data_IF_637706898569
#
_entry.id   IF_637706898569
#
_cell.length_a   1.000
_cell.length_b   1.000
_cell.length_c   1.000
_cell.angle_alpha   90.00
_cell.angle_beta   90.00
_cell.angle_gamma   90.00
#
_symmetry.space_group_name_H-M   'P 1'
#
loop_
_entity.id
_entity.type
_entity.pdbx_description
1 polymer ?
#
# COMPACT_ATOMS: atom_id res chain seq x y z
N UNK A 1 19.15 9.55 84.79
CA UNK A 1 19.75 9.77 83.54
C UNK A 1 21.31 9.17 83.44
N UNK A 2 21.71 8.62 82.65
CA UNK A 2 22.53 7.79 82.41
C UNK A 2 22.78 6.56 83.31
N UNK A 3 22.92 5.65 82.59
CA UNK A 3 24.05 4.86 81.63
C UNK A 3 24.56 3.46 82.28
N UNK A 4 24.15 2.57 81.04
CA UNK A 4 25.08 1.21 80.95
C UNK A 4 25.14 0.16 79.89
N UNK A 5 25.60 0.51 78.73
CA UNK A 5 27.07 -1.00 78.50
C UNK A 5 26.13 -2.41 78.40
N UNK A 6 26.08 -3.71 77.86
CA UNK A 6 27.22 -3.88 77.18
C UNK A 6 27.60 -5.11 76.03
N UNK A 7 28.36 -5.42 75.70
CA UNK A 7 28.38 -6.09 74.24
C UNK A 7 28.06 -7.31 73.68
N UNK A 8 27.71 -7.58 72.93
CA UNK A 8 28.35 -9.13 72.16
C UNK A 8 27.80 -10.14 72.23
N UNK A 9 27.32 -10.92 70.69
CA UNK A 9 27.20 -12.04 70.10
C UNK A 9 25.94 -12.19 69.13
N UNK A 10 26.73 -12.09 67.78
CA UNK A 10 27.55 -13.16 66.78
C UNK A 10 26.53 -14.09 66.43
N UNK A 11 25.70 -13.88 65.09
CA UNK A 11 25.64 -14.73 64.53
C UNK A 11 25.70 -14.03 62.78
N UNK A 12 26.51 -14.44 62.24
CA UNK A 12 26.72 -14.39 60.97
C UNK A 12 26.11 -15.39 60.29
N UNK A 13 24.38 -15.02 60.07
CA UNK A 13 23.78 -16.36 58.83
C UNK A 13 23.88 -15.53 57.75
N UNK A 14 24.96 -16.04 56.72
CA UNK A 14 24.62 -15.96 55.23
C UNK A 14 23.37 -16.66 55.12
N UNK A 15 22.81 -16.03 54.55
CA UNK A 15 21.82 -16.31 54.12
C UNK A 15 21.72 -16.29 52.75
N UNK A 16 22.24 -17.37 51.89
CA UNK A 16 22.50 -17.96 50.60
C UNK A 16 21.56 -17.01 49.53
N UNK A 17 22.27 -15.59 48.97
CA UNK A 17 21.13 -15.57 48.00
C UNK A 17 21.09 -16.76 47.31
N UNK A 18 19.60 -17.51 47.04
CA UNK A 18 19.53 -18.26 46.34
C UNK A 18 19.46 -17.69 44.92
N UNK A 19 20.56 -18.05 43.98
CA UNK A 19 20.58 -17.86 42.37
C UNK A 19 19.20 -17.72 41.94
N UNK A 20 18.75 -16.46 41.47
CA UNK A 20 17.90 -16.30 40.50
C UNK A 20 17.30 -16.70 39.79
N UNK A 21 17.08 -18.45 39.86
CA UNK A 21 17.17 -19.42 38.66
C UNK A 21 16.08 -18.68 37.35
N UNK A 22 17.01 -18.44 36.44
CA UNK A 22 16.76 -18.21 35.53
C UNK A 22 15.09 -18.51 34.62
N UNK A 23 14.07 -17.57 35.10
CA UNK A 23 12.97 -17.66 34.66
C UNK A 23 13.11 -18.06 32.91
N UNK A 24 13.84 -19.30 32.45
CA UNK A 24 13.91 -19.67 31.34
C UNK A 24 12.32 -18.63 30.63
N UNK A 25 12.27 -17.76 29.68
CA UNK A 25 11.62 -16.89 29.76
C UNK A 25 10.98 -17.75 27.98
N UNK A 26 9.64 -17.56 28.65
CA UNK A 26 8.56 -18.61 28.14
C UNK A 26 8.57 -17.84 26.45
N UNK A 27 8.98 -16.14 26.41
CA UNK A 27 8.86 -15.71 25.15
C UNK A 27 10.09 -16.16 24.16
N UNK A 28 11.35 -16.61 24.77
CA UNK A 28 12.22 -16.97 24.27
C UNK A 28 12.05 -18.36 23.88
N UNK A 29 11.11 -19.29 24.36
CA UNK A 29 10.80 -20.84 24.21
C UNK A 29 9.74 -20.38 22.74
N UNK A 30 9.04 -19.33 22.67
CA UNK A 30 7.76 -19.48 22.14
C UNK A 30 8.78 -18.96 20.41
N UNK A 31 9.63 -17.83 20.91
CA UNK A 31 10.69 -17.38 19.58
C UNK A 31 10.85 -18.35 18.92
N UNK A 32 11.84 -19.48 19.75
CA UNK A 32 12.47 -20.50 18.75
C UNK A 32 11.32 -21.38 17.99
N UNK A 33 10.39 -21.62 18.58
CA UNK A 33 9.16 -22.42 17.86
C UNK A 33 9.09 -21.64 16.74
N UNK A 34 8.35 -20.10 16.85
CA UNK A 34 8.07 -19.17 15.80
C UNK A 34 9.38 -19.76 14.79
N UNK A 35 10.53 -19.64 14.97
CA UNK A 35 11.94 -19.82 14.39
C UNK A 35 12.45 -21.15 13.80
N UNK A 36 11.74 -22.25 14.30
CA UNK A 36 11.48 -23.67 13.68
C UNK A 36 10.40 -23.35 12.39
N UNK A 37 8.99 -22.89 13.20
CA UNK A 37 7.98 -23.25 12.46
C UNK A 37 8.30 -22.39 10.95
N UNK A 38 8.75 -21.22 10.90
CA UNK A 38 8.88 -20.25 10.04
C UNK A 38 10.31 -21.09 8.88
N UNK A 39 11.23 -21.55 9.81
CA UNK A 39 12.41 -22.10 8.67
C UNK A 39 11.64 -23.29 8.03
N UNK A 40 11.52 -24.34 8.99
CA UNK A 40 11.47 -26.00 8.67
C UNK A 40 9.87 -26.31 8.07
N UNK A 41 9.07 -25.10 8.49
CA UNK A 41 7.20 -25.50 7.81
C UNK A 41 7.36 -24.96 6.98
N UNK A 42 7.54 -23.79 7.03
CA UNK A 42 7.23 -22.27 5.87
C UNK A 42 8.53 -22.97 4.93
N UNK A 43 9.33 -22.34 5.07
CA UNK A 43 10.50 -22.44 3.51
C UNK A 43 10.79 -23.71 2.84
N UNK A 44 10.94 -24.69 3.88
CA UNK A 44 11.46 -26.18 3.25
C UNK A 44 10.09 -26.85 3.16
N UNK A 45 9.09 -26.43 3.86
CA UNK A 45 7.86 -27.46 3.64
C UNK A 45 7.84 -28.94 4.07
N UNK A 46 8.30 -28.78 5.52
CA UNK A 46 8.70 -30.01 6.17
C UNK A 46 7.65 -30.51 6.94
N UNK A 47 6.75 -31.85 6.72
CA UNK A 47 6.05 -31.83 7.70
C UNK A 47 4.38 -30.94 6.84
N UNK A 48 4.40 -30.72 5.85
CA UNK A 48 3.25 -30.49 4.53
C UNK A 48 1.99 -31.71 4.75
N UNK A 49 0.80 -30.45 5.01
CA UNK A 49 -0.23 -31.67 5.11
C UNK A 49 -1.33 -31.04 3.77
N UNK A 50 -0.91 -29.79 3.26
CA UNK A 50 -1.66 -29.10 2.81
C UNK A 50 -0.59 -28.79 1.29
N UNK A 51 -0.87 -28.50 -0.05
CA UNK A 51 -0.64 -28.20 -1.37
C UNK A 51 -1.78 -26.87 -1.52
N UNK A 52 -0.43 -26.04 -2.08
CA UNK A 52 -1.27 -24.66 -2.20
C UNK A 52 -1.04 -24.01 -3.86
N UNK A 53 -1.77 -24.38 -4.63
CA UNK A 53 -1.37 -23.90 -6.04
C UNK A 53 -1.88 -22.73 -6.11
N UNK A 54 -0.76 -21.78 -6.53
CA UNK A 54 -1.12 -20.35 -7.14
C UNK A 54 -1.16 -20.09 -8.28
N UNK A 55 -1.95 -19.62 -8.73
CA UNK A 55 -2.34 -19.12 -10.35
C UNK A 55 -1.86 -17.76 -10.82
N UNK A 56 -0.50 -17.22 -10.82
CA UNK A 56 -0.42 -15.83 -11.02
C UNK A 56 -1.49 -14.93 -12.39
N UNK A 57 -1.93 -13.82 -12.30
CA UNK A 57 -2.77 -13.70 -13.41
C UNK A 57 -1.33 -13.33 -15.11
N UNK A 58 -0.40 -13.59 -14.58
CA UNK A 58 0.44 -13.63 -15.97
C UNK A 58 1.77 -14.66 -14.98
N UNK A 59 2.53 -15.14 -15.84
CA UNK A 59 3.44 -16.11 -15.52
C UNK A 59 3.26 -17.49 -15.16
N UNK A 60 4.07 -18.69 -14.98
CA UNK A 60 3.70 -19.97 -14.44
C UNK A 60 3.02 -19.97 -12.95
N UNK A 61 2.26 -21.25 -13.35
CA UNK A 61 1.63 -21.51 -11.77
C UNK A 61 3.51 -21.83 -10.31
N UNK A 62 2.79 -21.66 -9.07
CA UNK A 62 3.48 -21.60 -8.42
C UNK A 62 3.12 -22.54 -7.46
N UNK A 63 3.63 -23.29 -6.48
CA UNK A 63 2.59 -24.13 -5.66
C UNK A 63 3.42 -24.35 -4.08
N UNK A 64 3.30 -24.28 -3.03
CA UNK A 64 3.38 -24.07 -1.48
C UNK A 64 3.19 -25.36 -0.73
N UNK A 65 4.27 -26.01 -0.07
CA UNK A 65 3.89 -27.02 0.47
C UNK A 65 3.79 -26.24 2.21
N UNK A 66 2.39 -27.13 2.70
CA UNK A 66 1.98 -25.57 3.69
C UNK A 66 1.08 -26.78 4.34
N UNK A 67 1.02 -26.06 5.47
CA UNK A 67 0.18 -26.63 6.85
C UNK A 67 -1.07 -26.29 7.06
N UNK A 68 -2.30 -26.88 7.23
CA UNK A 68 -3.74 -26.71 7.04
C UNK A 68 -3.35 -26.17 8.87
N UNK A 69 -3.11 -26.09 10.06
CA UNK A 69 -3.14 -25.20 11.07
C UNK A 69 -2.69 -24.19 11.15
N UNK A 70 -1.71 -23.95 9.72
CA UNK A 70 -1.29 -22.33 9.92
C UNK A 70 -2.05 -21.73 9.01
N UNK A 71 -2.22 -22.14 7.85
CA UNK A 71 -3.15 -21.30 6.89
C UNK A 71 -4.79 -21.06 7.64
N UNK A 72 -5.02 -21.84 8.42
CA UNK A 72 -6.54 -21.06 9.29
C UNK A 72 -6.47 -20.16 10.17
N UNK A 73 -5.45 -19.63 10.16
CA UNK A 73 -5.32 -18.50 10.55
C UNK A 73 -5.35 -17.01 9.60
N UNK A 74 -6.00 -17.60 8.39
CA UNK A 74 -5.86 -16.69 7.56
C UNK A 74 -7.88 -17.05 7.46
N UNK A 75 -8.55 -15.96 7.29
CA UNK A 75 -10.26 -16.30 7.46
C UNK A 75 -10.73 -16.85 5.71
N UNK A 76 -9.73 -16.51 5.10
CA UNK A 76 -9.94 -16.80 3.56
C UNK A 76 -9.55 -18.59 3.33
N UNK A 77 -8.13 -18.43 3.54
CA UNK A 77 -8.07 -19.80 3.33
C UNK A 77 -8.53 -20.96 4.64
N UNK A 78 -9.02 -20.74 5.62
CA UNK A 78 -9.83 -21.61 6.37
C UNK A 78 -11.61 -21.47 5.72
N UNK A 79 -11.79 -20.52 5.02
CA UNK A 79 -13.01 -20.70 4.55
C UNK A 79 -12.85 -21.43 3.25
N UNK A 80 -11.65 -21.58 2.25
CA UNK A 80 -11.18 -22.18 1.29
C UNK A 80 -11.39 -23.82 1.75
N UNK A 81 -10.63 -24.12 2.84
CA UNK A 81 -10.36 -24.99 3.30
C UNK A 81 -11.66 -26.01 3.80
N UNK A 82 -12.90 -25.00 4.37
CA UNK A 82 -13.72 -25.75 4.80
C UNK A 82 -14.86 -26.11 3.65
N UNK A 83 -14.78 -25.09 2.62
CA UNK A 83 -15.72 -25.23 1.45
C UNK A 83 -15.15 -26.00 -0.12
N UNK A 84 -14.06 -26.11 0.10
CA UNK A 84 -13.34 -27.17 -0.86
C UNK A 84 -13.52 -28.28 -1.13
N UNK A 85 -14.33 -28.64 -1.78
CA UNK A 85 -14.83 -30.38 -1.96
C UNK A 85 -13.74 -31.10 -2.51
N UNK A 86 -13.05 -30.68 -3.06
CA UNK A 86 -11.46 -31.37 -3.58
C UNK A 86 -10.89 -31.91 -2.16
N UNK A 87 -11.25 -33.45 -2.63
CA UNK A 87 -10.67 -34.46 -1.04
C UNK A 87 -8.99 -34.51 -1.14
N UNK A 88 -8.33 -35.69 -0.32
CA UNK A 88 -6.88 -35.90 -0.38
C UNK A 88 -6.55 -36.07 -1.67
N UNK A 89 -5.35 -35.89 -2.04
CA UNK A 89 -5.01 -36.82 -2.94
C UNK A 89 -4.51 -37.83 -2.49
N UNK A 90 -3.50 -38.88 -3.66
CA UNK A 90 -3.20 -40.00 -3.37
C UNK A 90 -2.03 -39.91 -2.71
N UNK A 91 -1.92 -38.71 -1.93
CA UNK A 91 -0.54 -39.06 -0.62
C UNK A 91 -1.01 -38.28 0.73
N UNK A 92 -2.47 -38.86 0.28
CA UNK A 92 -3.45 -38.13 1.92
C UNK A 92 -3.28 -36.23 2.19
N UNK A 93 -2.56 -35.42 1.28
CA UNK A 93 -2.74 -34.05 1.34
C UNK A 93 -3.69 -33.34 0.30
N UNK A 94 -4.02 -32.29 1.30
CA UNK A 94 -5.27 -31.59 0.99
C UNK A 94 -4.18 -30.35 -0.28
N UNK A 95 -5.27 -30.68 -1.46
CA UNK A 95 -4.63 -29.78 -2.33
C UNK A 95 -6.06 -28.56 -2.76
N UNK A 96 -5.21 -27.55 -2.63
CA UNK A 96 -5.86 -26.09 -2.84
C UNK A 96 -5.41 -25.34 -3.99
N UNK A 97 -6.22 -24.43 -4.69
CA UNK A 97 -5.97 -23.65 -6.12
C UNK A 97 -6.55 -22.41 -5.63
N UNK A 98 -5.97 -21.21 -5.52
CA UNK A 98 -5.57 -20.26 -6.13
C UNK A 98 -5.82 -19.14 -7.07
N UNK A 99 -6.39 -18.54 -7.60
CA UNK A 99 -6.02 -17.58 -8.59
C UNK A 99 -5.73 -15.99 -8.18
N UNK A 100 -4.77 -15.49 -8.49
CA UNK A 100 -4.28 -14.35 -7.97
C UNK A 100 -5.09 -12.97 -8.13
N UNK A 101 -4.97 -11.77 -7.95
CA UNK A 101 -6.04 -10.99 -8.64
C UNK A 101 -4.21 -10.31 -9.54
N UNK A 102 -4.22 -9.66 -10.41
CA UNK A 102 -3.35 -9.18 -11.44
C UNK A 102 -2.41 -8.46 -10.32
N UNK A 103 -2.86 -7.50 -9.63
CA UNK A 103 -2.04 -7.05 -8.69
C UNK A 103 -1.20 -7.59 -7.56
N UNK A 104 -1.44 -8.84 -7.15
CA UNK A 104 -0.30 -9.40 -6.68
C UNK A 104 0.48 -10.54 -7.51
N UNK A 105 1.48 -10.59 -7.02
CA UNK A 105 2.98 -11.23 -7.44
C UNK A 105 3.11 -12.76 -6.43
N UNK A 106 3.32 -14.06 -7.04
CA UNK A 106 3.35 -15.06 -6.25
C UNK A 106 4.89 -14.31 -5.30
N UNK A 107 5.57 -13.53 -5.28
CA UNK A 107 6.21 -13.00 -4.07
C UNK A 107 5.64 -12.36 -3.05
N UNK A 108 4.97 -11.46 -3.21
CA UNK A 108 4.23 -10.45 -2.26
C UNK A 108 3.28 -11.24 -1.88
N UNK A 109 2.70 -12.42 -2.19
CA UNK A 109 1.53 -13.46 -2.08
C UNK A 109 2.43 -14.39 -0.92
N UNK A 110 4.15 -14.48 -1.41
CA UNK A 110 4.82 -15.67 -0.33
C UNK A 110 5.01 -15.06 1.15
N UNK A 111 5.77 -13.69 1.01
CA UNK A 111 5.78 -12.76 1.97
C UNK A 111 4.24 -12.75 2.91
N UNK A 112 3.28 -12.49 2.47
CA UNK A 112 1.76 -12.66 3.19
C UNK A 112 1.50 -14.09 4.20
N UNK A 113 1.93 -15.55 3.28
CA UNK A 113 2.09 -16.59 3.34
C UNK A 113 2.57 -16.73 4.63
N UNK A 114 4.01 -16.33 4.71
CA UNK A 114 5.12 -16.27 5.62
C UNK A 114 4.97 -15.96 6.86
N UNK A 115 3.94 -14.91 6.98
CA UNK A 115 3.39 -14.07 8.13
C UNK A 115 2.75 -15.01 8.57
N UNK A 116 1.96 -15.78 8.53
CA UNK A 116 0.68 -16.99 9.15
C UNK A 116 1.81 -17.45 10.07
N UNK A 117 2.93 -17.71 9.51
CA UNK A 117 4.00 -18.49 10.63
C UNK A 117 4.82 -17.94 11.31
N UNK A 118 5.34 -16.17 10.92
CA UNK A 118 6.18 -15.71 12.11
C UNK A 118 6.09 -14.64 11.25
N UNK A 119 6.10 -13.36 12.32
CA UNK A 119 6.39 -11.83 12.03
C UNK A 119 7.66 -11.37 11.57
N UNK A 120 8.36 -12.77 11.24
CA UNK A 120 10.17 -12.99 10.74
C UNK A 120 9.86 -12.31 9.21
N UNK A 121 8.59 -12.65 8.09
CA UNK A 121 8.23 -12.65 6.70
C UNK A 121 7.95 -10.74 6.86
N UNK A 122 7.29 -10.16 8.19
CA UNK A 122 7.38 -9.03 7.76
C UNK A 122 8.40 -7.68 7.28
N UNK A 123 9.58 -8.62 7.97
CA UNK A 123 11.17 -7.94 7.71
C UNK A 123 11.67 -8.43 5.94
N UNK A 124 11.06 -8.84 5.28
CA UNK A 124 10.98 -9.32 3.81
C UNK A 124 10.56 -7.67 2.77
N UNK A 125 9.69 -6.95 3.76
CA UNK A 125 8.82 -5.89 3.20
C UNK A 125 9.43 -4.43 2.90
N UNK A 126 9.97 -4.38 1.86
CA UNK A 126 10.25 -2.95 1.15
C UNK A 126 9.69 -2.38 0.03
N UNK A 127 10.35 -1.27 -0.71
CA UNK A 127 9.62 -0.38 -1.20
C UNK A 127 8.92 -0.45 -2.55
N UNK A 128 9.98 -1.97 -3.20
CA UNK A 128 9.22 -2.12 -3.87
C UNK A 128 8.36 -3.06 -4.30
N UNK A 129 7.71 -3.91 -3.14
CA UNK A 129 7.22 -4.75 -2.68
C UNK A 129 6.17 -4.70 -1.68
N UNK A 130 6.29 -3.92 -0.76
CA UNK A 130 5.19 -2.91 -0.31
C UNK A 130 3.71 -3.48 -1.26
N UNK A 131 3.69 -3.19 -2.00
CA UNK A 131 2.07 -2.82 -2.40
C UNK A 131 1.30 -4.24 -2.71
N UNK A 132 2.46 -5.54 -3.00
CA UNK A 132 1.84 -6.66 -3.69
C UNK A 132 1.78 -7.21 -2.65
N UNK A 133 2.97 -7.12 -0.96
CA UNK A 133 2.36 -7.86 -0.21
C UNK A 133 0.87 -7.04 1.00
N UNK A 134 0.45 -5.85 0.65
CA UNK A 134 -0.51 -5.20 1.31
C UNK A 134 -1.68 -5.70 0.56
N UNK A 135 -1.78 -6.02 -0.93
CA UNK A 135 -2.54 -6.61 -1.68
C UNK A 135 -2.92 -7.80 -0.91
N UNK A 136 -1.99 -8.77 -0.73
CA UNK A 136 -1.67 -10.42 -0.79
C UNK A 136 -2.41 -10.09 1.07
N UNK A 137 -2.22 -9.56 1.72
CA UNK A 137 -2.75 -9.78 3.13
C UNK A 137 -4.22 -9.02 3.44
N UNK A 138 -4.61 -8.25 2.75
CA UNK A 138 -5.96 -8.09 2.50
C UNK A 138 -6.84 -9.10 1.77
N UNK A 139 -6.29 -9.94 0.52
CA UNK A 139 -6.68 -10.90 -0.04
C UNK A 139 -6.70 -12.28 0.65
N UNK A 140 -5.81 -12.40 2.08
CA UNK A 140 -5.98 -13.39 2.83
C UNK A 140 -6.78 -12.88 3.82
N UNK A 141 -7.86 -12.20 3.96
CA UNK A 141 -8.91 -12.08 4.99
C UNK A 141 -8.43 -10.87 5.94
N UNK A 142 -7.65 -9.90 5.74
CA UNK A 142 -7.10 -8.56 6.33
C UNK A 142 -6.14 -8.78 7.44
N UNK A 143 -4.92 -9.23 6.90
CA UNK A 143 -3.76 -9.55 8.58
C UNK A 143 -3.52 -8.00 9.01
N UNK A 144 -4.20 -7.48 9.78
CA UNK A 144 -4.06 -6.12 10.30
C UNK A 144 -2.92 -5.27 10.28
N UNK A 145 -1.78 -6.29 11.35
CA UNK A 145 -0.40 -5.75 11.61
C UNK A 145 0.16 -5.92 10.52
N UNK A 146 0.41 -6.78 9.36
CA UNK A 146 1.16 -6.55 8.14
C UNK A 146 0.79 -5.54 7.37
N UNK A 147 -0.85 -5.87 6.87
CA UNK A 147 -1.15 -4.42 5.90
C UNK A 147 -1.06 -3.37 6.68
N UNK A 148 -1.42 -3.09 7.87
CA UNK A 148 -0.37 -1.21 8.53
C UNK A 148 0.90 -1.15 7.94
N UNK A 149 1.98 -2.36 8.22
CA UNK A 149 2.81 -1.96 8.24
C UNK A 149 3.53 -1.99 6.53
N UNK A 150 2.75 -2.85 5.84
CA UNK A 150 3.14 -2.53 4.25
C UNK A 150 2.22 -1.58 3.88
N UNK A 151 1.19 -0.45 4.51
CA UNK A 151 0.50 0.33 4.27
C UNK A 151 1.58 1.15 4.09
N UNK A 152 2.14 1.46 5.29
CA UNK A 152 2.99 2.51 6.04
C UNK A 152 4.41 2.22 5.16
N UNK A 153 4.77 1.52 4.91
CA UNK A 153 6.18 1.41 3.59
C UNK A 153 6.28 1.65 2.48
N UNK A 154 4.64 2.07 2.24
CA UNK A 154 4.18 1.87 0.97
C UNK A 154 3.76 4.32 0.69
N UNK A 155 3.40 4.38 2.07
CA UNK A 155 3.63 5.62 2.04
C UNK A 155 4.60 6.36 2.16
N UNK A 156 6.09 5.65 2.86
CA UNK A 156 7.21 6.35 3.11
C UNK A 156 7.58 6.01 1.36
N UNK A 157 7.43 5.14 0.97
CA UNK A 157 8.17 4.94 -0.84
C UNK A 157 7.57 5.72 -1.80
N UNK A 158 6.91 7.03 -1.27
CA UNK A 158 6.23 7.94 -2.49
C UNK A 158 7.12 8.77 -2.36
N UNK A 159 8.26 9.42 -3.67
CA UNK A 159 8.75 10.38 -3.56
C UNK A 159 8.61 10.62 -4.88
N UNK A 160 9.57 11.55 -5.48
CA UNK A 160 9.22 11.85 -6.71
C UNK A 160 9.90 11.07 -7.78
N UNK A 161 10.95 10.03 -7.42
CA UNK A 161 11.41 8.82 -8.28
C UNK A 161 10.44 7.50 -8.20
N UNK A 162 9.52 7.54 -7.40
CA UNK A 162 8.75 6.53 -7.49
C UNK A 162 7.42 6.82 -8.05
N UNK A 163 7.07 8.26 -8.11
CA UNK A 163 5.85 8.98 -8.02
C UNK A 163 5.24 8.26 -9.59
N UNK A 164 5.79 7.76 -10.65
CA UNK A 164 5.09 7.83 -12.12
C UNK A 164 4.51 6.26 -11.58
N UNK A 165 5.47 5.26 -11.12
CA UNK A 165 4.80 3.94 -10.85
C UNK A 165 3.26 3.87 -9.71
N UNK A 166 3.49 4.80 -9.16
CA UNK A 166 2.47 5.53 -8.00
C UNK A 166 1.16 6.12 -9.11
N UNK A 167 1.44 7.23 -10.02
CA UNK A 167 0.45 7.22 -10.96
C UNK A 167 -0.51 6.34 -11.81
N UNK A 168 0.73 5.63 -12.36
CA UNK A 168 0.55 4.35 -13.06
C UNK A 168 -0.47 3.36 -12.04
N UNK A 169 -0.48 3.17 -11.22
CA UNK A 169 -1.11 2.31 -10.31
C UNK A 169 -2.56 3.27 -9.72
N UNK A 170 -2.54 4.36 -9.61
CA UNK A 170 -3.92 4.74 -9.37
C UNK A 170 -4.50 4.87 -10.52
N UNK A 171 -3.85 4.85 -11.95
CA UNK A 171 -5.15 4.60 -13.30
C UNK A 171 -5.64 3.33 -12.88
N UNK A 172 -5.06 1.91 -12.59
CA UNK A 172 -5.52 0.32 -12.68
C UNK A 172 -6.92 0.61 -11.46
N UNK A 173 -6.44 1.23 -10.26
CA UNK A 173 -7.85 1.39 -9.04
C UNK A 173 -8.15 1.99 -9.06
N UNK A 174 -8.33 3.43 -10.17
CA UNK A 174 -9.08 4.47 -10.60
C UNK A 174 -10.68 3.17 -11.28
N UNK A 175 -11.88 3.87 -10.69
CA UNK A 175 -13.36 3.33 -11.45
C UNK A 175 -12.71 3.97 -12.48
N UNK A 176 -13.24 3.58 -14.30
CA UNK A 176 -13.50 3.95 -15.52
C UNK A 176 -14.63 5.28 -15.03
N UNK A 177 -14.32 6.88 -14.97
CA UNK A 177 -14.37 8.03 -15.28
C UNK A 177 -15.31 8.54 -16.34
N UNK A 178 -15.82 7.53 -17.37
CA UNK A 178 -16.34 8.28 -18.28
C UNK A 178 -17.20 9.38 -17.16
N UNK A 179 -17.18 10.28 -17.28
CA UNK A 179 -18.10 11.80 -16.87
C UNK A 179 -19.11 11.73 -17.51
N UNK A 180 -19.95 10.79 -18.02
CA UNK A 180 -21.38 11.21 -18.60
C UNK A 180 -22.12 10.04 -17.96
N UNK A 181 -21.59 9.30 -16.80
CA UNK A 181 -22.77 8.16 -16.62
C UNK A 181 -22.94 8.22 -15.12
N UNK A 182 -24.44 8.80 -14.66
CA UNK A 182 -25.11 8.84 -13.66
C UNK A 182 -24.34 7.45 -12.46
N UNK A 183 -24.47 7.32 -11.50
CA UNK A 183 -23.85 5.96 -10.43
C UNK A 183 -24.84 4.93 -10.63
N UNK A 184 -25.00 3.93 -11.66
CA UNK A 184 -26.16 2.83 -11.31
C UNK A 184 -25.31 2.32 -10.24
N UNK A 185 -26.09 1.86 -9.23
CA UNK A 185 -25.78 0.94 -8.13
C UNK A 185 -25.84 -0.26 -8.22
N UNK A 186 -25.93 -0.88 -9.20
CA UNK A 186 -25.94 -2.16 -9.90
C UNK A 186 -24.42 -2.42 -10.31
N UNK A 187 -23.63 -1.36 -10.82
CA UNK A 187 -22.47 -1.45 -11.52
C UNK A 187 -21.24 -1.05 -10.39
N UNK A 188 -21.28 -1.34 -8.61
CA UNK A 188 -20.48 -1.29 -7.92
C UNK A 188 -19.43 -1.52 -8.71
N UNK A 189 -17.91 -0.52 -8.86
CA UNK A 189 -16.82 -1.49 -9.15
C UNK A 189 -16.53 -2.63 -8.07
N UNK A 190 -15.50 -3.73 -8.60
CA UNK A 190 -15.43 -4.59 -8.05
C UNK A 190 -14.91 -4.20 -6.62
N UNK A 191 -14.77 -4.71 -5.48
CA UNK A 191 -13.78 -4.56 -4.29
C UNK A 191 -12.47 -4.25 -4.61
N UNK A 192 -11.53 -3.67 -4.58
CA UNK A 192 -10.22 -3.33 -4.49
C UNK A 192 -9.33 -4.37 -3.81
N UNK A 193 -8.72 -4.99 -4.20
CA UNK A 193 -8.21 -6.48 -3.35
C UNK A 193 -7.15 -5.38 -2.51
N UNK A 194 -7.01 -4.22 -2.84
CA UNK A 194 -6.36 -3.27 -1.00
C UNK A 194 -7.36 -3.33 -0.08
N UNK A 195 -8.74 -3.36 -0.12
CA UNK A 195 -9.51 -3.11 0.74
C UNK A 195 -9.79 -1.01 0.74
N UNK A 196 -9.52 -1.09 2.42
CA UNK A 196 -10.00 0.38 2.24
C UNK A 196 -8.75 1.31 2.09
N UNK A 197 -7.28 0.72 2.25
CA UNK A 197 -6.34 1.20 1.73
C UNK A 197 -5.86 1.51 0.09
N UNK A 198 -6.93 1.04 -0.51
CA UNK A 198 -7.00 1.82 -2.05
C UNK A 198 -7.13 3.44 -1.94
N UNK A 199 -7.64 3.61 -1.18
CA UNK A 199 -8.81 5.07 -1.09
C UNK A 199 -7.56 5.61 0.09
N UNK A 200 -7.13 5.48 0.58
CA UNK A 200 -5.30 5.85 1.64
C UNK A 200 -4.75 6.34 0.76
N UNK A 201 -3.96 4.88 0.13
CA UNK A 201 -3.21 5.29 -0.73
C UNK A 201 -2.86 6.79 -1.98
N UNK A 202 -4.08 6.49 -2.62
CA UNK A 202 -4.65 7.89 -3.63
C UNK A 202 -4.73 8.94 -2.58
N UNK A 203 -4.87 8.97 -1.56
CA UNK A 203 -5.24 10.44 -0.71
C UNK A 203 -3.99 10.81 -0.07
N UNK A 204 -2.59 9.80 0.25
CA UNK A 204 -1.58 10.06 0.21
C UNK A 204 -0.80 10.33 -0.99
N UNK A 205 -0.91 10.26 -2.32
CA UNK A 205 -0.07 10.34 -3.43
C UNK A 205 -0.28 11.52 -4.10
N UNK A 206 -2.19 12.18 -3.58
CA UNK A 206 -2.35 13.30 -3.55
C UNK A 206 -2.43 14.66 -2.85
N UNK A 207 -1.84 14.17 -1.26
CA UNK A 207 -0.88 14.93 -0.32
C UNK A 207 0.10 15.32 -0.87
N UNK A 208 1.32 14.02 -0.93
CA UNK A 208 2.58 14.23 -1.45
C UNK A 208 2.62 15.38 -2.80
N UNK A 209 1.59 15.31 -3.87
CA UNK A 209 1.84 16.03 -5.05
C UNK A 209 1.19 17.93 -4.94
N UNK A 210 0.51 17.81 -3.57
CA UNK A 210 -0.19 18.85 -3.43
C UNK A 210 0.45 19.55 -2.45
N UNK A 211 1.15 19.14 -1.39
CA UNK A 211 1.68 19.57 0.03
C UNK A 211 3.09 19.28 0.18
N UNK A 212 3.48 18.31 0.14
CA UNK A 212 5.06 17.40 0.68
C UNK A 212 5.94 17.69 -0.54
N UNK A 213 5.61 17.51 -2.03
CA UNK A 213 6.50 17.96 -3.18
C UNK A 213 6.81 19.71 -3.19
N UNK A 214 5.83 20.68 -2.92
CA UNK A 214 6.08 21.77 -2.80
C UNK A 214 7.10 22.28 -1.55
N UNK A 215 6.68 21.53 -1.17
CA UNK A 215 7.75 22.18 0.35
C UNK A 215 8.97 20.91 0.27
N UNK A 216 9.03 20.25 -0.33
CA UNK A 216 10.68 19.42 -0.14
C UNK A 216 11.42 20.34 -1.26
N UNK A 217 10.93 20.95 -2.33
CA UNK A 217 11.18 21.76 -3.09
C UNK A 217 11.45 23.25 -2.97
N UNK A 218 11.37 23.48 -2.08
CA UNK A 218 11.25 25.08 -1.04
C UNK A 218 10.76 26.03 -2.22
N UNK A 219 9.90 25.68 -2.43
CA UNK A 219 9.02 26.73 -2.99
C UNK A 219 8.72 27.99 -2.40
N UNK A 220 8.76 28.86 -2.34
CA UNK A 220 8.71 30.09 -1.48
C UNK A 220 7.28 30.91 -2.82
N UNK A 221 6.77 31.57 -1.87
CA UNK A 221 5.61 31.99 -3.10
C UNK A 221 6.07 32.90 -4.23
N UNK A 222 7.16 33.49 -3.66
CA UNK A 222 7.74 34.62 -4.64
C UNK A 222 9.01 34.09 -5.77
N UNK A 223 9.10 32.35 -5.81
CA UNK A 223 9.84 31.77 -6.46
C UNK A 223 9.97 32.10 -8.11
N UNK A 224 10.91 32.92 -8.49
CA UNK A 224 11.05 33.46 -9.92
C UNK A 224 10.58 32.48 -10.62
N UNK A 225 9.91 32.83 -11.62
CA UNK A 225 9.86 32.00 -13.15
C UNK A 225 11.36 31.41 -13.58
N UNK A 226 11.57 30.02 -14.04
CA UNK A 226 12.57 29.52 -14.65
C UNK A 226 13.70 29.27 -12.89
N UNK A 227 13.46 28.80 -12.08
CA UNK A 227 14.00 28.00 -11.13
C UNK A 227 13.93 26.42 -10.97
N UNK A 228 14.81 25.96 -10.50
CA UNK A 228 15.28 24.40 -10.83
C UNK A 228 13.93 23.79 -9.73
N UNK A 229 13.41 24.58 -8.93
CA UNK A 229 12.32 23.45 -8.66
C UNK A 229 11.12 23.64 -8.59
N UNK A 230 10.63 25.08 -9.24
CA UNK A 230 9.73 25.31 -10.24
C UNK A 230 9.53 24.08 -11.58
N UNK A 231 10.40 23.83 -12.26
CA UNK A 231 10.72 23.21 -13.47
C UNK A 231 10.49 21.67 -13.07
N UNK A 232 11.07 21.40 -12.17
CA UNK A 232 11.04 20.09 -11.11
C UNK A 232 9.04 20.06 -11.46
N UNK A 233 8.85 20.63 -10.65
CA UNK A 233 7.16 20.47 -10.27
C UNK A 233 6.47 20.54 -11.57
N UNK A 234 6.54 21.30 -12.93
CA UNK A 234 6.12 22.00 -13.65
C UNK A 234 5.97 20.04 -14.70
N UNK A 235 7.32 20.01 -14.58
CA UNK A 235 7.72 18.63 -15.20
C UNK A 235 6.98 17.35 -14.45
N UNK A 236 6.88 17.23 -13.10
CA UNK A 236 6.12 16.16 -12.05
C UNK A 236 4.57 16.56 -12.71
N UNK A 237 4.03 17.70 -12.55
CA UNK A 237 2.86 18.12 -12.95
C UNK A 237 1.88 17.65 -14.71
N UNK A 238 3.04 17.74 -15.12
CA UNK A 238 3.00 17.18 -16.77
C UNK A 238 2.57 15.78 -17.13
N UNK A 239 2.83 14.76 -15.62
CA UNK A 239 2.62 13.89 -16.32
C UNK A 239 1.36 13.16 -15.66
N UNK A 240 0.94 13.88 -14.62
CA UNK A 240 -0.48 13.28 -13.48
C UNK A 240 -1.63 13.19 -14.05
N UNK A 241 -2.28 12.25 -13.68
CA UNK A 241 -3.75 12.02 -14.45
C UNK A 241 -4.49 13.25 -14.29
N UNK A 242 -5.98 13.56 -15.20
CA UNK A 242 -6.42 14.72 -15.56
C UNK A 242 -7.17 14.91 -13.99
N UNK A 243 -7.66 14.17 -13.84
CA UNK A 243 -8.44 14.32 -12.74
C UNK A 243 -7.38 14.51 -11.16
N UNK A 244 -6.49 14.02 -10.77
CA UNK A 244 -5.52 14.20 -9.77
C UNK A 244 -4.99 15.85 -10.17
N UNK A 245 -4.55 16.18 -11.47
CA UNK A 245 -4.17 17.24 -11.75
C UNK A 245 -4.94 18.24 -11.55
N UNK A 246 -5.85 18.25 -12.02
CA UNK A 246 -8.02 19.26 -12.04
C UNK A 246 -8.13 18.95 -10.43
N UNK A 247 -7.69 17.95 -9.25
CA UNK A 247 -8.11 18.19 -7.50
C UNK A 247 -6.98 19.12 -7.38
N UNK A 248 -6.00 18.86 -7.76
CA UNK A 248 -3.98 19.46 -6.95
C UNK A 248 -4.86 20.96 -7.31
N UNK A 249 -4.99 21.29 -8.70
CA UNK A 249 -4.90 23.21 -9.18
C UNK A 249 -5.87 23.65 -8.63
N UNK A 250 -6.97 22.70 -7.86
CA UNK A 250 -8.50 23.46 -7.86
C UNK A 250 -7.97 23.02 -5.93
N UNK A 251 -7.60 22.97 -5.40
CA UNK A 251 -6.76 22.23 -4.29
C UNK A 251 -6.53 23.19 -3.32
N UNK A 252 -7.14 24.18 -1.95
CA UNK A 252 -6.67 25.35 -1.29
C UNK A 252 -5.51 25.13 -0.80
N UNK A 253 -4.78 23.37 -0.38
CA UNK A 253 -3.71 22.94 0.06
C UNK A 253 -2.50 23.43 -0.95
N UNK A 254 -2.83 23.48 -2.12
CA UNK A 254 -1.81 23.47 -2.90
C UNK A 254 -0.90 25.09 -3.36
N UNK A 255 -0.23 25.00 -2.29
CA UNK A 255 0.53 26.60 -2.04
C UNK A 255 2.19 26.88 -2.78
N UNK A 256 1.61 27.61 -4.27
CA UNK A 256 2.22 28.05 -5.07
C UNK A 256 2.11 29.29 -4.76
N UNK A 257 1.63 30.21 -4.05
CA UNK A 257 1.70 31.48 -4.25
C UNK A 257 0.41 32.21 -4.20
N UNK A 258 0.47 33.55 -5.14
CA UNK A 258 -1.10 33.72 -5.12
C UNK A 258 -1.95 33.20 -6.24
N UNK A 259 -3.27 33.26 -6.34
CA UNK A 259 -3.94 32.66 -7.62
C UNK A 259 -3.65 33.18 -9.15
N UNK A 260 -3.14 34.31 -9.17
CA UNK A 260 -2.83 34.43 -10.57
C UNK A 260 -1.49 33.51 -11.13
N UNK A 261 -0.44 33.07 -9.55
CA UNK A 261 0.82 32.90 -9.88
C UNK A 261 0.20 31.34 -10.20
N UNK A 262 -0.58 31.00 -9.36
CA UNK A 262 -1.16 29.36 -9.31
C UNK A 262 -2.17 29.13 -10.80
N UNK A 263 -2.80 30.22 -11.26
CA UNK A 263 -3.03 30.22 -12.44
C UNK A 263 -1.69 29.99 -13.81
N UNK A 264 -1.00 31.10 -13.74
CA UNK A 264 -0.04 30.71 -14.63
C UNK A 264 0.78 29.31 -14.87
N UNK A 265 1.00 28.83 -13.50
CA UNK A 265 1.23 27.74 -13.40
C UNK A 265 0.80 26.22 -14.52
N UNK A 266 -0.74 26.19 -13.77
CA UNK A 266 -1.76 25.62 -14.12
C UNK A 266 -1.34 25.76 -15.49
N UNK A 267 -1.56 27.09 -16.33
CA UNK A 267 -1.76 27.19 -18.00
C UNK A 267 -0.28 27.09 -18.32
N UNK A 268 0.98 26.56 -17.42
CA UNK A 268 2.76 26.41 -17.72
C UNK A 268 2.30 24.95 -17.45
N UNK A 269 2.00 24.07 -16.92
CA UNK A 269 1.81 22.82 -17.09
C UNK A 269 0.70 22.23 -18.12
N UNK A 270 -0.60 22.99 -18.13
CA UNK A 270 -1.19 22.51 -19.48
C UNK A 270 -0.55 22.20 -20.49
N UNK A 271 0.55 23.24 -20.82
CA UNK A 271 1.14 23.50 -22.30
C UNK A 271 2.42 22.26 -22.26
N UNK A 272 2.91 22.00 -21.28
CA UNK A 272 3.73 20.90 -21.44
C UNK A 272 2.48 19.46 -22.10
N UNK A 273 1.45 19.49 -20.80
CA UNK A 273 1.08 18.10 -21.21
C UNK A 273 0.28 17.96 -22.55
N UNK A 274 0.12 19.08 -23.26
CA UNK A 274 -0.22 18.65 -24.91
C UNK A 274 0.48 18.29 -25.39
N UNK A 275 2.07 18.23 -24.95
CA UNK A 275 2.98 17.68 -25.99
C UNK A 275 3.17 15.65 -25.57
N UNK A 276 2.10 15.65 -24.50
CA UNK A 276 2.21 14.21 -23.69
C UNK A 276 0.74 13.32 -23.52
N UNK A 277 0.63 13.20 -22.40
CA UNK A 277 -0.36 12.89 -21.92
C UNK A 277 -2.20 13.24 -22.24
N UNK A 278 -1.76 14.79 -22.68
CA UNK A 278 -3.19 15.00 -22.85
C UNK A 278 -3.42 15.18 -24.16
N UNK A 279 -2.77 15.13 -25.11
CA UNK A 279 -2.95 14.59 -26.35
C UNK A 279 -4.34 14.23 -26.74
N UNK A 280 -5.01 13.81 -25.99
CA UNK A 280 -6.79 13.17 -26.39
C UNK A 280 -7.69 14.24 -26.21
N UNK A 281 -7.30 15.48 -25.55
CA UNK A 281 -8.56 16.27 -25.17
C UNK A 281 -8.41 17.31 -24.92
N UNK A 282 -9.12 18.62 -25.16
CA UNK A 282 -8.29 19.99 -24.69
C UNK A 282 -8.74 20.26 -23.26
N UNK A 283 -7.03 20.63 -22.70
CA UNK A 283 -7.49 21.03 -21.42
C UNK A 283 -7.13 22.36 -20.99
N UNK A 284 -7.97 23.26 -19.99
CA UNK A 284 -8.24 24.74 -20.28
C UNK A 284 -8.19 24.92 -18.52
N UNK A 285 -7.29 25.77 -18.11
CA UNK A 285 -7.86 26.70 -17.00
C UNK A 285 -7.89 28.09 -16.61
N UNK A 286 -9.24 28.18 -15.97
CA UNK A 286 -9.87 30.17 -15.84
C UNK A 286 -9.59 29.95 -14.40
N UNK A 287 -9.33 31.46 -14.12
CA UNK A 287 -9.83 32.44 -12.91
C UNK A 287 -11.55 32.01 -12.80
N UNK A 288 -11.81 31.87 -11.58
CA UNK A 288 -13.11 32.04 -10.87
C UNK A 288 -13.40 32.90 -9.72
N UNK A 289 -14.18 34.05 -9.70
CA UNK A 289 -14.26 35.12 -8.95
C UNK A 289 -15.08 34.58 -7.76
N UNK A 290 -15.85 33.61 -8.04
CA UNK A 290 -16.80 32.99 -7.13
C UNK A 290 -16.75 31.18 -6.90
N UNK A 291 -16.41 31.09 -6.15
CA UNK A 291 -16.33 29.53 -5.13
C UNK A 291 -15.28 29.82 -4.09
N UNK A 292 -14.87 28.38 -3.53
CA UNK A 292 -14.04 28.25 -2.47
C UNK A 292 -12.71 27.86 -3.21
N UNK A 293 -12.68 27.57 -4.63
CA UNK A 293 -11.12 27.72 -5.77
C UNK A 293 -10.83 29.15 -6.48
N UNK A 294 -9.93 29.62 -6.17
CA UNK A 294 -9.60 30.51 -7.21
C UNK A 294 -9.17 30.22 -8.02
N UNK A 295 -9.45 28.94 -8.82
CA UNK A 295 -8.98 28.52 -10.27
C UNK A 295 -9.60 27.41 -10.70
N UNK A 296 -10.12 27.00 -12.10
CA UNK A 296 -10.73 26.00 -12.47
C UNK A 296 -10.69 25.06 -13.41
N UNK A 297 -9.79 23.75 -13.60
CA UNK A 297 -9.76 23.36 -14.58
C UNK A 297 -10.35 22.59 -15.77
N UNK A 298 -10.63 22.27 -16.44
CA UNK A 298 -12.02 21.87 -17.13
C UNK A 298 -10.98 20.98 -18.71
N UNK A 299 -11.65 19.63 -19.27
CA UNK A 299 -11.06 19.31 -20.34
C UNK A 299 -12.15 18.82 -21.01
N UNK A 300 -12.18 19.77 -22.43
CA UNK A 300 -13.04 18.89 -23.57
C UNK A 300 -12.44 17.67 -24.53
N UNK A 301 -13.02 17.10 -24.09
CA UNK A 301 -12.93 15.62 -25.06
C UNK A 301 -13.52 15.77 -26.54
N UNK A 302 -12.39 15.30 -27.35
CA UNK A 302 -12.89 15.75 -28.85
C UNK A 302 -13.99 13.92 -29.08
N UNK A 303 -15.47 15.13 -29.39
CA UNK A 303 -16.30 13.86 -30.13
C UNK A 303 -16.02 13.25 -31.30
N UNK A 304 -16.02 11.96 -31.06
CA UNK A 304 -15.35 10.95 -32.75
C UNK A 304 -16.61 11.94 -33.16
N UNK A 305 -16.28 11.77 -34.83
CA UNK A 305 -17.36 11.78 -35.52
C UNK A 305 -18.50 10.82 -35.92
N UNK A 306 -19.69 10.86 -34.88
CA UNK A 306 -20.40 9.89 -35.74
C UNK A 306 -20.60 9.59 -37.11
N UNK A 307 -20.42 8.79 -37.80
CA UNK A 307 -20.93 8.81 -39.32
C UNK A 307 -22.45 8.92 -39.07
N UNK A 308 -23.27 9.37 -39.77
CA UNK A 308 -24.83 8.87 -40.10
C UNK A 308 -24.60 8.19 -41.16
N UNK A 309 -25.41 6.95 -40.99
CA UNK A 309 -26.09 5.91 -42.21
C UNK A 309 -26.90 6.64 -42.48
N UNK A 310 -27.03 7.40 -44.03
CA UNK A 310 -27.77 7.64 -44.73
C UNK A 310 -28.43 6.22 -45.00
N UNK A 311 -30.06 5.77 -45.12
CA UNK A 311 -30.66 5.13 -45.24
C UNK A 311 -31.66 5.25 -46.52
#
# INVERSE_FOLDING_TARGET
MASTSTAANGHVVNGDAYPHEDSVSFEHHDANVLHHLYHAGFQTGNYSDTLLHVHPAQGHPVAFRLHALMLSRSPFLAHLMSTSQQGLNASGQRVLYIQLDPQITPEGFAVALGYLYSSASAGLVHDKNCRVVLASAEMLGGMDELSSYAYETCRRSISVDSLDEWLQFLDIIAPPSDGASTPNPALAPPPSVFGLYAQRLRDDVFNFLVVTLPQSLELQPDTPSGSKSRDTLLQVFSRVPFDLFKAAMESPAFDVGSSQTRFKFAKDAIELRKRGIAAQGEEIVVLQNFGASAIHVTRKTRKRALWKINA
#
